data_IF_641815720436
#
_entry.id   IF_641815720436
#
_cell.length_a   1.000
_cell.length_b   1.000
_cell.length_c   1.000
_cell.angle_alpha   90.00
_cell.angle_beta   90.00
_cell.angle_gamma   90.00
#
_symmetry.space_group_name_H-M   'P 1'
#
loop_
_entity.id
_entity.type
_entity.pdbx_description
1 polymer ?
#
# COMPACT_ATOMS: atom_id res chain seq x y z
N UNK A 1 -0.17 11.67 6.63
CA UNK A 1 -0.58 10.86 5.94
C UNK A 1 -0.88 9.61 5.82
N UNK A 2 -2.16 8.96 5.94
CA UNK A 2 -2.54 7.44 5.85
C UNK A 2 -2.77 7.29 4.58
N UNK A 3 -1.48 6.43 4.21
CA UNK A 3 -1.55 5.45 3.15
C UNK A 3 -1.66 3.92 3.52
N UNK A 4 -2.94 3.80 2.32
CA UNK A 4 -2.42 2.36 1.94
C UNK A 4 -2.16 1.70 0.33
N UNK A 5 -1.36 0.97 0.28
CA UNK A 5 -0.91 0.29 -0.72
C UNK A 5 -1.54 -0.95 -1.11
N UNK A 6 -1.83 -1.23 -2.45
CA UNK A 6 -2.52 -2.35 -2.81
C UNK A 6 -1.30 -3.05 -3.55
N UNK A 7 -0.75 -4.44 -3.45
CA UNK A 7 0.12 -5.04 -3.85
C UNK A 7 -0.68 -6.47 -4.30
N UNK A 8 -0.36 -6.41 -6.29
CA UNK A 8 -1.07 -7.31 -6.53
C UNK A 8 0.02 -8.82 -6.80
N UNK A 9 1.39 -9.03 -5.89
CA UNK A 9 1.64 -9.72 -6.63
C UNK A 9 3.45 -9.67 -5.18
N UNK A 10 3.46 -10.69 -4.80
CA UNK A 10 4.77 -10.88 -3.37
C UNK A 10 5.89 -10.31 -4.25
N UNK A 11 6.24 -10.30 -5.46
CA UNK A 11 7.61 -9.74 -6.01
C UNK A 11 7.42 -8.44 -6.17
N UNK A 12 6.07 -7.75 -5.97
CA UNK A 12 6.26 -6.43 -6.71
C UNK A 12 5.94 -5.41 -5.17
N UNK A 13 6.49 -5.29 -3.88
CA UNK A 13 7.17 -5.12 -3.05
C UNK A 13 6.86 -3.33 -3.44
N UNK A 14 6.66 -2.62 -2.28
CA UNK A 14 6.67 -1.27 -2.47
C UNK A 14 8.24 -0.17 -3.30
N UNK A 15 9.07 -1.29 -2.95
CA UNK A 15 10.99 -0.76 -3.60
C UNK A 15 10.87 0.51 -2.94
N UNK A 16 11.55 1.52 -3.98
CA UNK A 16 12.33 3.27 -3.74
C UNK A 16 11.33 4.03 -2.59
N UNK A 17 9.62 3.72 -2.87
CA UNK A 17 8.44 4.68 -2.43
C UNK A 17 8.46 4.17 -1.06
N UNK A 18 9.29 3.26 -0.50
CA UNK A 18 9.25 2.76 0.86
C UNK A 18 10.10 3.76 1.84
N UNK A 19 11.08 4.69 1.08
CA UNK A 19 12.12 5.51 1.84
C UNK A 19 11.36 6.97 1.99
N UNK A 20 10.42 7.32 0.68
CA UNK A 20 9.90 8.26 0.80
C UNK A 20 8.31 7.89 1.72
N UNK A 21 7.90 7.13 1.96
CA UNK A 21 6.53 6.86 2.80
C UNK A 21 7.18 7.03 4.40
N UNK A 22 8.24 6.39 5.06
CA UNK A 22 9.17 6.57 6.24
C UNK A 22 9.00 7.90 6.40
N UNK A 23 9.24 9.05 5.99
CA UNK A 23 9.34 10.68 6.30
C UNK A 23 8.16 10.90 6.15
N UNK A 24 6.82 10.67 5.45
CA UNK A 24 6.52 11.49 4.88
C UNK A 24 4.41 10.78 5.32
N UNK A 25 4.70 9.11 5.71
CA UNK A 25 3.20 8.91 5.60
C UNK A 25 3.64 9.00 7.73
N UNK A 26 2.00 8.74 8.35
CA UNK A 26 1.94 9.04 9.59
C UNK A 26 1.67 7.58 9.69
N UNK A 27 0.84 6.58 8.76
CA UNK A 27 0.93 5.36 9.12
C UNK A 27 0.82 5.06 7.59
N UNK A 28 1.31 3.05 7.26
CA UNK A 28 0.92 2.87 5.78
C UNK A 28 0.49 1.39 6.35
N UNK A 29 -0.78 1.23 5.51
CA UNK A 29 -1.46 -0.21 4.93
C UNK A 29 -1.01 -1.41 3.72
N UNK A 30 -0.13 -2.14 4.00
CA UNK A 30 -0.15 -2.85 2.92
C UNK A 30 -0.77 -4.16 2.62
N UNK A 31 -2.27 -3.56 1.68
CA UNK A 31 -3.29 -4.52 1.66
C UNK A 31 -2.71 -5.93 -0.15
N UNK A 32 -2.62 -7.33 0.77
CA UNK A 32 -1.81 -8.03 -0.11
C UNK A 32 -3.01 -8.59 -1.26
N UNK A 33 -3.29 -8.29 -2.55
CA UNK A 33 -4.48 -8.64 -2.84
C UNK A 33 -4.05 -9.96 -3.38
N UNK A 34 -2.77 -10.54 -3.70
CA UNK A 34 -2.74 -11.75 -3.99
C UNK A 34 -2.73 -13.35 -2.48
N UNK A 35 -3.43 -12.34 -1.52
CA UNK A 35 -3.80 -13.15 -0.52
C UNK A 35 -4.96 -12.81 0.06
N UNK A 36 -5.49 -12.44 -0.35
CA UNK A 36 -7.08 -12.62 -0.22
C UNK A 36 -7.14 -11.40 0.64
N UNK A 37 -6.58 -10.63 0.91
CA UNK A 37 -6.73 -9.78 2.00
C UNK A 37 -7.71 -9.14 1.27
N UNK A 38 -9.03 -8.68 2.55
CA UNK A 38 -10.25 -7.80 2.72
C UNK A 38 -9.66 -5.66 2.66
N UNK A 39 -10.01 -5.35 1.34
CA UNK A 39 -10.27 -4.08 1.62
C UNK A 39 -10.69 -3.75 2.56
N UNK A 40 -10.15 -2.49 2.92
CA UNK A 40 -10.02 -1.51 3.93
C UNK A 40 -11.42 -0.40 3.47
N UNK A 41 -11.88 -0.06 4.64
CA UNK A 41 -12.72 1.38 4.00
C UNK A 41 -12.19 2.47 3.00
N UNK A 42 -13.18 2.91 2.64
CA UNK A 42 -12.43 4.00 1.44
C UNK A 42 -12.05 5.58 2.59
N UNK A 43 -12.87 5.70 3.85
CA UNK A 43 -12.30 6.31 4.78
C UNK A 43 -11.04 6.39 5.77
N UNK A 44 -10.52 5.27 5.47
CA UNK A 44 -9.63 4.90 6.09
C UNK A 44 -8.01 5.36 6.13
N UNK A 45 -7.55 5.95 4.10
CA UNK A 45 -6.70 6.26 3.97
C UNK A 45 -7.20 8.00 3.46
N UNK A 46 -5.98 8.34 3.38
CA UNK A 46 -5.77 9.85 2.30
C UNK A 46 -5.11 9.97 1.21
N UNK A 47 -4.16 9.04 1.07
CA UNK A 47 -3.42 8.19 -0.49
C UNK A 47 -3.43 6.89 -0.74
N UNK A 48 -4.40 6.57 -2.04
CA UNK A 48 -4.04 5.18 -2.43
C UNK A 48 -2.78 4.56 -3.01
N UNK A 49 -2.09 3.90 -3.09
CA UNK A 49 -0.90 3.81 -4.39
C UNK A 49 -1.32 2.45 -4.94
N UNK A 50 -1.23 2.36 -6.11
CA UNK A 50 -1.73 0.91 -6.18
C UNK A 50 -0.37 0.87 -7.09
N UNK A 51 0.38 -0.77 -6.70
CA UNK A 51 2.08 -1.09 -7.06
C UNK A 51 1.67 -1.64 -8.34
N UNK A 52 2.68 -2.30 -9.46
CA UNK A 52 1.99 -2.96 -10.48
C UNK A 52 2.37 -4.42 -9.87
N UNK A 53 2.57 -5.25 -11.10
CA UNK A 53 2.15 -6.49 -11.21
C UNK A 53 1.28 -7.38 -11.84
N UNK A 54 1.47 -9.04 -12.09
CA UNK A 54 -0.14 -9.72 -12.13
C UNK A 54 -0.93 -9.72 -11.06
#
# INVERSE_FOLDING_TARGET
MRVLILQHSPASGPGRINQWLLERASAVHICHLYAQARLPRLDSFDLLIALGGP
#
